data_IF_186746669716
#
_entry.id   IF_186746669716
#
_cell.length_a   1.000
_cell.length_b   1.000
_cell.length_c   1.000
_cell.angle_alpha   90.00
_cell.angle_beta   90.00
_cell.angle_gamma   90.00
#
_symmetry.space_group_name_H-M   'P 1'
#
loop_
_entity.id
_entity.type
_entity.pdbx_description
1 polymer ?
#
# COMPACT_ATOMS: atom_id res chain seq x y z
N UNK A 1 20.11 18.08 7.41
CA UNK A 1 21.40 16.97 7.65
C UNK A 1 20.78 16.17 6.92
N UNK A 2 20.80 16.41 5.20
CA UNK A 2 20.32 15.95 3.88
C UNK A 2 21.31 14.52 3.70
N UNK A 3 20.24 13.51 4.18
CA UNK A 3 21.71 12.12 3.68
C UNK A 3 21.89 12.06 2.63
N UNK A 4 23.10 11.88 2.22
CA UNK A 4 23.78 11.73 0.91
C UNK A 4 23.64 10.15 0.68
N UNK A 5 22.79 9.38 0.90
CA UNK A 5 23.00 8.18 -0.18
C UNK A 5 22.37 8.77 -2.02
N UNK A 6 23.27 8.13 -2.10
CA UNK A 6 23.21 8.80 -4.17
C UNK A 6 21.92 7.37 -4.33
N UNK A 7 21.01 8.04 -4.35
CA UNK A 7 19.93 6.77 -4.37
C UNK A 7 19.20 5.89 -5.45
N UNK A 8 20.47 6.57 -7.16
CA UNK A 8 20.44 5.95 -7.87
C UNK A 8 21.07 4.47 -7.66
N UNK A 9 22.30 4.25 -6.80
CA UNK A 9 23.14 2.82 -6.76
C UNK A 9 22.17 1.80 -5.71
N UNK A 10 20.79 2.17 -5.31
CA UNK A 10 20.30 1.26 -5.03
C UNK A 10 19.11 0.77 -5.98
N UNK A 11 18.51 1.54 -6.70
CA UNK A 11 17.70 1.44 -7.72
C UNK A 11 18.09 1.81 -8.95
N UNK A 12 19.21 1.18 -9.44
CA UNK A 12 20.17 1.27 -10.69
C UNK A 12 18.93 1.72 -12.03
N UNK A 13 18.06 0.49 -11.65
CA UNK A 13 16.98 0.45 -13.46
C UNK A 13 15.61 0.42 -13.12
N UNK A 14 15.01 1.47 -12.53
CA UNK A 14 13.69 1.85 -11.97
C UNK A 14 12.79 1.11 -12.95
N UNK A 15 11.83 0.51 -12.71
CA UNK A 15 10.91 -0.33 -13.43
C UNK A 15 9.42 0.88 -13.16
N UNK A 16 8.44 0.58 -14.36
CA UNK A 16 7.29 0.83 -14.12
C UNK A 16 6.32 0.70 -13.22
N UNK A 17 5.41 1.84 -12.63
CA UNK A 17 4.63 1.40 -12.26
C UNK A 17 3.42 0.99 -12.89
N UNK A 18 2.30 0.28 -12.90
CA UNK A 18 1.28 -0.28 -13.60
C UNK A 18 0.16 0.64 -12.79
N UNK A 19 -1.04 0.51 -13.53
CA UNK A 19 -2.31 1.20 -13.24
C UNK A 19 -3.04 0.72 -12.08
N UNK A 20 -2.54 -0.39 -11.76
CA UNK A 20 -3.06 -1.11 -11.02
C UNK A 20 -2.15 -1.27 -9.25
N UNK A 21 -1.46 -0.22 -9.16
CA UNK A 21 -0.63 0.39 -7.73
C UNK A 21 -1.21 1.45 -7.89
N UNK A 22 -2.31 1.71 -7.09
CA UNK A 22 -2.41 3.00 -6.59
C UNK A 22 -1.41 3.69 -5.87
N UNK A 23 -1.37 5.32 -6.42
CA UNK A 23 -0.31 5.96 -5.48
C UNK A 23 -0.68 6.44 -4.24
N UNK A 24 -0.01 6.29 -2.83
CA UNK A 24 -0.80 7.01 -1.59
C UNK A 24 -0.15 8.53 -1.21
N UNK A 25 1.24 8.73 -2.07
CA UNK A 25 1.86 10.11 -1.97
C UNK A 25 1.72 11.17 -2.82
N UNK A 26 1.45 10.43 -4.01
CA UNK A 26 0.71 11.34 -5.46
C UNK A 26 -0.85 11.42 -5.34
N UNK A 27 -1.07 12.89 -5.28
CA UNK A 27 -2.13 13.25 -5.55
C UNK A 27 -3.03 12.51 -7.25
N UNK A 28 -4.09 12.01 -7.66
CA UNK A 28 -4.60 11.63 -8.75
C UNK A 28 -4.16 12.55 -10.12
N UNK A 29 -4.21 14.02 -9.73
CA UNK A 29 -3.81 14.94 -10.80
C UNK A 29 -2.01 14.76 -11.03
N UNK A 30 -1.22 14.13 -10.09
CA UNK A 30 0.47 14.17 -10.22
C UNK A 30 0.36 12.89 -10.33
N UNK A 31 -0.47 11.77 -10.64
CA UNK A 31 -0.08 10.38 -11.23
C UNK A 31 0.03 10.29 -12.16
N UNK A 32 0.09 10.93 -13.48
CA UNK A 32 0.73 11.20 -14.72
C UNK A 32 1.69 12.09 -15.01
N UNK A 33 2.54 12.27 -14.16
CA UNK A 33 3.77 13.15 -13.14
C UNK A 33 5.07 11.89 -13.82
N UNK A 34 6.02 12.46 -14.83
CA UNK A 34 7.12 11.42 -14.95
C UNK A 34 7.67 10.75 -13.71
N UNK A 35 7.20 11.82 -12.56
CA UNK A 35 8.22 10.93 -11.04
C UNK A 35 7.19 10.18 -10.54
N UNK A 36 6.13 10.20 -10.92
CA UNK A 36 5.01 9.37 -10.39
C UNK A 36 5.28 7.65 -11.20
N UNK A 37 5.60 7.57 -12.49
CA UNK A 37 5.61 6.65 -12.77
C UNK A 37 6.36 5.21 -13.01
N UNK A 38 6.95 5.77 -12.29
CA UNK A 38 8.51 4.79 -12.13
C UNK A 38 8.39 4.49 -10.47
N UNK A 39 9.05 3.35 -9.98
CA UNK A 39 8.98 2.52 -8.82
C UNK A 39 10.78 2.81 -8.41
N UNK A 40 10.84 4.43 -8.36
CA UNK A 40 12.52 4.72 -8.00
C UNK A 40 12.57 5.42 -7.10
N UNK A 41 13.78 5.90 -6.65
CA UNK A 41 14.44 6.46 -5.75
C UNK A 41 13.78 7.79 -5.10
N UNK A 42 13.50 8.50 -6.70
CA UNK A 42 12.78 9.93 -6.32
C UNK A 42 11.32 9.40 -5.69
N UNK A 43 10.45 8.23 -6.54
CA UNK A 43 9.23 7.98 -5.42
C UNK A 43 9.49 7.40 -4.45
N UNK A 44 10.12 6.82 -3.95
CA UNK A 44 10.16 6.90 -2.32
C UNK A 44 10.92 7.58 -1.44
N UNK A 45 11.38 8.13 -1.97
CA UNK A 45 11.58 9.67 -1.30
C UNK A 45 10.28 10.40 -0.98
N UNK A 46 9.94 10.88 -2.65
CA UNK A 46 8.17 11.46 -2.23
C UNK A 46 7.64 10.90 -0.91
N UNK A 47 7.74 8.97 -1.59
CA UNK A 47 6.94 8.46 -0.10
C UNK A 47 7.15 9.06 1.00
N UNK A 48 8.36 8.56 1.42
CA UNK A 48 8.82 9.45 2.62
C UNK A 48 8.81 10.35 3.20
N UNK A 49 8.77 11.71 2.43
CA UNK A 49 8.71 12.91 3.28
C UNK A 49 7.32 13.29 2.84
N UNK A 50 6.48 12.76 1.90
CA UNK A 50 5.09 13.24 2.01
C UNK A 50 3.95 12.68 3.12
N UNK A 51 3.06 13.51 3.12
CA UNK A 51 1.33 12.82 3.63
C UNK A 51 1.94 11.50 2.86
N UNK A 52 0.69 10.60 3.86
CA UNK A 52 0.06 9.48 3.02
C UNK A 52 -1.29 9.69 2.63
N UNK A 53 -1.83 9.41 1.71
CA UNK A 53 -2.73 9.93 1.46
C UNK A 53 -3.99 8.71 1.13
N UNK A 54 -4.06 7.94 2.01
CA UNK A 54 -4.93 6.87 2.01
C UNK A 54 -6.25 6.57 2.09
N UNK A 55 -6.96 8.12 2.27
CA UNK A 55 -8.43 8.17 2.77
C UNK A 55 -8.70 8.31 0.86
N UNK A 56 -8.29 8.79 0.22
CA UNK A 56 -7.98 8.68 -1.14
C UNK A 56 -7.79 7.80 -2.20
N UNK A 57 -6.85 7.22 -1.69
CA UNK A 57 -6.26 6.21 -2.30
C UNK A 57 -7.07 4.67 -1.96
N UNK A 58 -7.94 4.74 -0.93
CA UNK A 58 -8.75 3.66 -0.77
C UNK A 58 -10.43 3.77 -1.12
N UNK A 59 -10.54 4.51 -1.78
CA UNK A 59 -11.83 4.94 -2.20
C UNK A 59 -11.97 4.30 -3.93
N UNK A 60 -11.07 4.21 -4.83
CA UNK A 60 -10.37 3.39 -5.75
C UNK A 60 -11.01 1.72 -5.33
N UNK A 61 -11.02 1.34 -4.44
CA UNK A 61 -11.13 -0.01 -4.24
C UNK A 61 -13.09 -0.35 -4.05
N UNK A 62 -13.07 -1.51 -5.38
CA UNK A 62 -14.56 -2.01 -5.87
C UNK A 62 -15.21 -2.05 -4.70
N UNK A 63 -15.81 -1.95 -4.46
CA UNK A 63 -17.09 -1.99 -3.33
C UNK A 63 -17.46 -3.47 -3.09
N UNK A 64 -17.55 -4.35 -3.85
CA UNK A 64 -17.90 -6.39 -3.90
C UNK A 64 -16.47 -6.79 -3.71
N UNK A 65 -15.10 -6.21 -3.31
CA UNK A 65 -13.75 -6.28 -3.14
C UNK A 65 -13.06 -7.15 -2.32
N UNK A 66 -12.61 -8.52 -2.74
CA UNK A 66 -11.60 -9.08 -1.14
C UNK A 66 -10.38 -8.18 -0.63
N UNK A 67 -10.20 -7.50 0.04
CA UNK A 67 -9.28 -6.68 0.77
C UNK A 67 -8.44 -7.55 1.41
N UNK A 68 -7.03 -8.21 1.32
CA UNK A 68 -5.85 -8.57 1.78
C UNK A 68 -4.94 -7.68 2.66
N UNK A 69 -4.71 -7.61 3.83
CA UNK A 69 -4.08 -6.17 4.47
C UNK A 69 -2.44 -7.27 4.58
N UNK A 70 -1.60 -7.00 4.14
CA UNK A 70 0.12 -7.61 4.48
C UNK A 70 0.93 -6.68 5.12
N UNK A 71 0.48 -7.44 6.68
CA UNK A 71 1.18 -6.56 7.56
C UNK A 71 1.15 -7.53 9.01
N UNK A 72 2.42 -7.42 9.21
CA UNK A 72 2.98 -8.18 10.75
C UNK A 72 1.30 -7.99 11.92
N UNK A 73 0.81 -7.37 11.52
CA UNK A 73 -0.57 -7.31 12.42
C UNK A 73 -1.27 -6.71 11.51
N UNK A 74 -2.90 -6.59 11.69
CA UNK A 74 -3.68 -6.38 10.88
C UNK A 74 -4.37 -5.10 11.64
N UNK A 75 -3.45 -3.97 11.78
CA UNK A 75 -3.53 -2.15 11.99
C UNK A 75 -4.94 -1.54 11.33
N UNK A 76 -4.94 -2.20 10.04
CA UNK A 76 -5.98 -1.29 9.65
C UNK A 76 -7.36 -1.60 9.10
N UNK A 77 -7.47 -2.60 9.75
CA UNK A 77 -8.70 -3.54 9.92
C UNK A 77 -10.20 -2.38 10.07
N UNK A 78 -10.20 -1.85 11.11
CA UNK A 78 -11.15 -0.70 11.48
C UNK A 78 -11.75 -0.03 10.74
N UNK A 79 -10.41 0.58 10.08
CA UNK A 79 -10.38 1.78 9.20
C UNK A 79 -10.94 1.48 7.59
N UNK A 80 -10.38 0.09 7.41
CA UNK A 80 -10.91 -0.25 6.16
C UNK A 80 -12.37 -0.84 6.36
N UNK A 81 -12.50 -1.72 7.16
CA UNK A 81 -13.69 -2.30 7.52
C UNK A 81 -14.76 -1.24 7.01
N UNK A 82 -14.41 0.11 7.38
CA UNK A 82 -15.38 1.43 7.55
C UNK A 82 -15.85 1.76 6.16
N UNK A 83 -14.68 2.01 5.12
CA UNK A 83 -14.86 2.57 4.40
C UNK A 83 -15.08 1.18 3.22
N UNK A 84 -14.42 0.40 3.25
CA UNK A 84 -15.02 -0.64 1.64
C UNK A 84 -16.60 -1.06 1.81
N UNK A 85 -17.23 -0.67 2.76
CA UNK A 85 -18.12 -1.51 3.07
C UNK A 85 -18.80 -2.73 3.44
N UNK A 86 -20.32 -3.02 3.33
CA UNK A 86 -20.83 -4.29 3.68
C UNK A 86 -20.49 -5.13 2.43
N UNK A 87 -20.23 -5.25 1.28
CA UNK A 87 -20.34 -6.10 0.31
C UNK A 87 -19.25 -6.51 -0.05
N UNK A 88 -17.80 -6.10 0.76
CA UNK A 88 -16.60 -6.26 0.33
C UNK A 88 -16.04 -7.09 1.88
N UNK A 89 -14.95 -8.35 1.54
CA UNK A 89 -14.66 -8.95 2.34
C UNK A 89 -13.08 -8.41 2.71
N UNK A 90 -12.85 -8.45 4.27
CA UNK A 90 -11.53 -8.37 4.84
C UNK A 90 -10.62 -9.16 5.28
N UNK A 91 -9.48 -9.32 5.05
CA UNK A 91 -8.99 -10.43 5.10
C UNK A 91 -7.08 -10.04 5.92
N UNK A 92 -7.22 -10.13 6.98
CA UNK A 92 -5.87 -9.94 7.89
C UNK A 92 -4.79 -11.19 7.95
N UNK A 93 -3.99 -11.18 7.52
CA UNK A 93 -2.51 -11.99 6.98
C UNK A 93 -1.78 -12.88 8.30
N UNK A 94 -1.62 -11.58 9.30
CA UNK A 94 -1.33 -11.87 10.88
C UNK A 94 -1.57 -10.90 12.47
N UNK A 95 -1.69 -11.50 12.74
CA UNK A 95 -2.32 -11.15 14.15
C UNK A 95 -0.95 -11.25 14.78
N UNK A 96 -0.77 -9.99 16.24
CA UNK A 96 -0.22 -10.58 17.62
C UNK A 96 -0.56 -11.09 17.84
N UNK A 97 1.02 -11.57 18.70
CA UNK A 97 0.20 -12.51 20.08
C UNK A 97 -0.46 -13.83 19.66
N UNK A 98 -0.54 -14.15 18.66
CA UNK A 98 -0.97 -15.74 18.12
C UNK A 98 -0.12 -16.76 17.39
N UNK A 99 -0.28 -17.43 17.34
CA UNK A 99 0.61 -18.25 16.19
C UNK A 99 0.37 -18.04 14.65
N UNK A 100 1.11 -17.09 14.15
CA UNK A 100 0.96 -16.60 12.74
C UNK A 100 1.17 -17.81 11.70
N UNK A 101 1.62 -18.82 11.72
CA UNK A 101 1.18 -19.89 10.88
C UNK A 101 0.04 -20.18 11.17
N UNK A 102 -0.83 -21.11 11.95
CA UNK A 102 -1.92 -21.32 11.96
C UNK A 102 -3.11 -20.11 11.18
N UNK A 103 -2.48 -18.91 11.81
CA UNK A 103 -3.67 -17.76 11.38
C UNK A 103 -3.66 -17.47 10.09
N UNK A 104 -2.15 -17.24 9.54
CA UNK A 104 -2.24 -17.12 8.42
C UNK A 104 -3.04 -18.36 7.35
N UNK A 105 -2.62 -19.75 7.37
CA UNK A 105 -3.44 -20.70 7.08
C UNK A 105 -5.31 -20.86 7.11
N UNK A 106 -5.64 -20.04 8.29
CA UNK A 106 -6.87 -20.13 8.78
C UNK A 106 -7.54 -18.68 7.60
N UNK A 107 -6.74 -17.69 7.83
CA UNK A 107 -7.22 -16.77 6.89
C UNK A 107 -6.74 -17.04 5.11
N UNK A 108 -6.19 -18.31 4.78
CA UNK A 108 -6.17 -18.03 3.17
C UNK A 108 -7.34 -19.25 3.07
N UNK A 109 -7.72 -20.08 3.67
CA UNK A 109 -9.14 -20.38 4.05
C UNK A 109 -10.15 -20.36 4.05
N UNK A 110 -10.75 -18.92 4.26
CA UNK A 110 -11.65 -18.17 3.92
C UNK A 110 -12.05 -17.61 2.55
#
# INVERSE_FOLDING_TARGET
MLFPLDSGQVIPNPKPRTSRWISSCYPKQECDEPSAKLAGASYFVKNFVSPVLFHESIHHVPKDAIVIEIGPHHQLQAILKRVIGADAEYVGLMKRNVDNAVHLLSSLGR
#
